data_IF_222887732648
#
_entry.id   IF_222887732648
#
_cell.length_a   1.000
_cell.length_b   1.000
_cell.length_c   1.000
_cell.angle_alpha   90.00
_cell.angle_beta   90.00
_cell.angle_gamma   90.00
#
_symmetry.space_group_name_H-M   'P 1'
#
loop_
_entity.id
_entity.type
_entity.pdbx_description
1 polymer ?
#
# COMPACT_ATOMS: atom_id res chain seq x y z
N UNK A 1 -2.63 -11.61 0.82
CA UNK A 1 -1.52 -10.85 1.73
C UNK A 1 -2.35 -9.76 2.24
N UNK A 2 -1.93 -9.50 3.22
CA UNK A 2 -2.95 -7.94 4.05
C UNK A 2 -1.67 -6.99 4.02
N UNK A 3 -2.53 -5.57 3.73
CA UNK A 3 -1.56 -4.16 3.37
C UNK A 3 -2.78 -3.61 4.21
N UNK A 4 -1.87 -2.78 5.09
CA UNK A 4 -3.03 -1.41 5.43
C UNK A 4 -3.91 -1.87 6.78
N UNK A 5 -4.59 -0.72 7.12
CA UNK A 5 -5.90 -0.49 8.09
C UNK A 5 -5.25 0.59 8.93
N UNK A 6 -6.10 0.73 10.10
CA UNK A 6 -6.11 1.96 11.00
C UNK A 6 -4.47 2.24 11.71
N UNK A 7 -3.89 3.00 11.27
CA UNK A 7 -2.22 3.30 12.32
C UNK A 7 -1.30 2.42 11.75
N UNK A 8 -1.68 0.86 10.62
CA UNK A 8 -0.72 0.23 9.78
C UNK A 8 -0.21 0.27 8.89
N UNK A 9 1.14 0.77 9.25
CA UNK A 9 2.15 0.79 7.43
C UNK A 9 2.64 0.20 7.42
N UNK A 10 1.80 -1.15 6.78
CA UNK A 10 2.77 -2.58 6.89
C UNK A 10 2.12 -3.60 6.01
N UNK A 11 2.58 -4.79 5.83
CA UNK A 11 2.06 -5.33 5.60
C UNK A 11 1.80 -6.79 5.65
N UNK A 12 1.43 -7.86 5.49
CA UNK A 12 1.74 -9.24 6.09
C UNK A 12 0.90 -10.13 4.91
N UNK A 13 1.75 -11.39 5.76
CA UNK A 13 1.06 -12.66 4.68
C UNK A 13 0.50 -13.35 5.44
N UNK A 14 -0.50 -13.58 4.78
CA UNK A 14 -1.52 -15.15 5.49
C UNK A 14 -2.21 -16.19 4.76
N UNK A 15 -1.54 -17.43 5.36
CA UNK A 15 -1.77 -17.35 6.88
C UNK A 15 -0.08 -17.34 7.36
N UNK A 16 0.09 -17.10 8.73
CA UNK A 16 1.27 -16.48 9.04
C UNK A 16 2.64 -17.65 9.03
N UNK A 17 3.57 -17.13 8.49
CA UNK A 17 5.07 -18.11 9.02
C UNK A 17 5.34 -17.50 9.64
N UNK A 18 6.26 -18.78 10.65
CA UNK A 18 6.99 -18.79 12.07
C UNK A 18 8.32 -17.50 11.69
N UNK A 19 8.28 -16.64 12.67
CA UNK A 19 9.46 -15.93 12.65
C UNK A 19 9.40 -14.33 12.33
N UNK A 20 8.75 -13.88 11.25
CA UNK A 20 8.49 -12.28 10.97
C UNK A 20 7.56 -12.19 10.06
N UNK A 21 6.24 -11.99 10.47
CA UNK A 21 4.68 -11.68 9.47
C UNK A 21 4.60 -10.60 8.88
N UNK A 22 5.33 -9.57 10.10
CA UNK A 22 4.77 -8.60 9.27
C UNK A 22 5.86 -7.36 8.72
N UNK A 23 5.53 -6.79 7.65
CA UNK A 23 6.30 -5.53 6.73
C UNK A 23 6.46 -4.28 6.98
N UNK A 24 7.04 -3.37 7.24
CA UNK A 24 7.50 -1.93 7.28
C UNK A 24 6.94 -1.49 5.50
N UNK A 25 5.73 -0.94 5.12
CA UNK A 25 5.68 -0.19 4.07
C UNK A 25 5.15 1.20 4.12
N UNK A 26 6.34 1.96 4.32
CA UNK A 26 6.55 3.65 4.56
C UNK A 26 5.21 4.49 3.64
N UNK A 27 5.07 3.89 2.16
CA UNK A 27 4.37 4.12 1.24
C UNK A 27 3.00 4.95 1.90
N UNK A 28 2.44 4.07 2.74
CA UNK A 28 1.01 3.57 3.32
C UNK A 28 1.20 5.03 4.31
N UNK A 29 2.25 5.57 5.19
CA UNK A 29 2.48 6.82 6.14
C UNK A 29 2.63 7.86 5.56
N UNK A 30 2.91 7.95 3.90
CA UNK A 30 3.56 9.07 3.22
C UNK A 30 2.49 9.13 2.54
N UNK A 31 1.64 8.36 2.33
CA UNK A 31 -0.07 8.81 1.49
C UNK A 31 -0.78 9.42 2.09
N UNK A 32 -0.94 9.41 3.99
CA UNK A 32 -2.29 9.11 4.48
C UNK A 32 -1.96 10.67 5.20
N UNK A 33 -3.50 11.33 5.30
CA UNK A 33 -2.69 12.47 5.92
C UNK A 33 -3.24 13.19 6.98
N UNK A 34 -2.32 13.78 8.22
CA UNK A 34 -2.18 13.59 8.86
C UNK A 34 -3.18 13.44 10.28
N UNK A 35 -4.36 14.75 10.01
CA UNK A 35 -5.46 14.66 10.67
C UNK A 35 -6.53 13.96 10.06
N UNK A 36 -6.19 13.22 9.14
CA UNK A 36 -7.49 12.13 8.43
C UNK A 36 -7.50 10.72 8.43
N UNK A 37 -8.69 10.08 8.63
CA UNK A 37 -8.47 8.55 8.81
C UNK A 37 -8.24 8.18 7.06
N UNK A 38 -7.90 8.45 6.64
CA UNK A 38 -7.99 8.12 5.17
C UNK A 38 -6.58 7.08 4.88
N UNK A 39 -6.73 6.02 4.03
CA UNK A 39 -6.24 4.90 3.48
C UNK A 39 -6.31 3.84 4.37
N UNK A 40 -7.55 3.73 4.78
CA UNK A 40 -7.88 2.10 5.66
C UNK A 40 -7.37 1.49 4.72
N UNK A 41 -8.21 1.24 3.36
CA UNK A 41 -8.31 0.16 1.95
C UNK A 41 -7.69 0.80 0.90
N UNK A 42 -6.70 0.63 0.45
CA UNK A 42 -5.53 0.82 -0.56
C UNK A 42 -6.48 -0.37 -1.38
N UNK A 43 -6.13 0.59 -2.42
CA UNK A 43 -6.27 -0.35 -4.05
C UNK A 43 -4.94 -1.75 -4.33
N UNK A 44 -5.38 -2.60 -4.42
CA UNK A 44 -4.12 -3.84 -4.45
C UNK A 44 -4.48 -4.49 -5.67
N UNK A 45 -3.53 -4.77 -6.63
CA UNK A 45 -3.68 -5.42 -7.91
C UNK A 45 -2.84 -6.03 -8.09
N UNK A 46 -2.63 -7.27 -8.19
CA UNK A 46 -1.55 -8.52 -8.70
C UNK A 46 -1.45 -8.46 -10.32
N UNK A 47 0.08 -8.14 -11.10
CA UNK A 47 -0.01 -7.92 -12.26
C UNK A 47 0.41 -9.08 -12.79
N UNK A 48 0.73 -9.15 -14.47
CA UNK A 48 1.01 -10.60 -15.08
C UNK A 48 2.94 -10.43 -15.31
N UNK A 49 3.57 -9.86 -14.19
CA UNK A 49 4.56 -9.69 -14.09
C UNK A 49 4.84 -10.22 -12.38
N UNK A 50 4.12 -10.64 -11.63
CA UNK A 50 4.33 -10.76 -10.17
C UNK A 50 4.27 -9.37 -9.29
N UNK A 51 4.04 -8.98 -9.37
CA UNK A 51 4.62 -7.53 -8.89
C UNK A 51 3.14 -7.10 -8.64
N UNK A 52 2.91 -6.44 -7.46
CA UNK A 52 1.66 -5.83 -6.60
C UNK A 52 1.49 -4.70 -6.78
N UNK A 53 0.60 -3.96 -7.80
CA UNK A 53 0.43 -2.34 -7.98
C UNK A 53 -0.31 -1.99 -6.54
N UNK A 54 0.28 -1.12 -5.52
CA UNK A 54 -0.82 -0.60 -4.53
C UNK A 54 -0.82 1.20 -4.92
N UNK A 55 -2.39 1.72 -5.00
CA UNK A 55 -2.94 2.90 -4.31
C UNK A 55 -3.12 2.87 -3.40
N UNK A 56 -3.02 4.23 -2.82
CA UNK A 56 -3.50 5.15 -1.52
C UNK A 56 -3.79 6.04 -2.00
N UNK A 57 -4.84 7.08 -1.08
CA UNK A 57 -4.91 8.07 -1.94
C UNK A 57 -4.70 8.79 -3.35
N UNK A 58 -3.73 9.40 -3.47
CA UNK A 58 -4.10 10.00 -5.00
C UNK A 58 -2.19 9.46 -5.86
N UNK A 59 -1.79 8.53 -5.12
CA UNK A 59 -0.30 7.82 -5.38
C UNK A 59 -0.27 6.23 -5.27
N UNK A 60 0.78 5.85 -5.88
CA UNK A 60 0.56 4.40 -6.60
C UNK A 60 2.19 3.77 -6.77
N UNK A 61 2.20 2.49 -6.71
CA UNK A 61 3.80 1.85 -6.80
C UNK A 61 3.24 0.64 -7.19
N UNK A 62 4.08 0.18 -7.71
CA UNK A 62 4.24 -1.21 -8.44
C UNK A 62 5.48 -1.78 -7.62
N UNK A 63 4.96 -2.73 -6.54
CA UNK A 63 5.96 -3.24 -5.18
C UNK A 63 6.04 -4.82 -5.43
N UNK A 64 7.35 -5.11 -5.34
CA UNK A 64 8.03 -6.60 -4.89
C UNK A 64 7.56 -7.05 -3.99
N UNK A 65 6.51 -7.62 -3.50
CA UNK A 65 6.62 -8.28 -2.19
C UNK A 65 7.62 -9.11 -1.48
N UNK A 66 8.32 -9.48 -2.33
CA UNK A 66 9.10 -11.17 -2.20
C UNK A 66 10.46 -10.82 -1.66
N UNK A 67 11.23 -9.04 -2.79
CA UNK A 67 11.91 -8.62 -2.43
C UNK A 67 11.97 -7.31 -1.18
N UNK A 68 10.81 -7.62 -0.82
CA UNK A 68 10.39 -5.96 0.25
C UNK A 68 10.76 -5.00 -0.81
N UNK A 69 11.02 -4.41 -1.52
CA UNK A 69 11.16 -3.06 -2.69
C UNK A 69 10.19 -2.75 -3.37
N UNK A 70 10.12 -0.95 -3.43
CA UNK A 70 9.42 -0.16 -4.64
C UNK A 70 10.53 -0.61 -5.69
N UNK A 71 9.42 -1.36 -6.70
CA UNK A 71 10.56 -1.25 -8.09
C UNK A 71 10.19 -0.03 -8.84
N UNK A 72 8.84 0.39 -8.61
CA UNK A 72 8.79 2.40 -9.45
C UNK A 72 7.31 2.50 -8.49
N UNK A 73 7.93 3.58 -8.72
CA UNK A 73 6.42 4.62 -8.32
C UNK A 73 5.71 5.39 -9.34
N UNK A 74 4.51 5.34 -9.28
CA UNK A 74 3.84 5.77 -10.62
C UNK A 74 3.41 7.59 -10.04
N UNK A 75 3.30 8.33 -11.79
CA UNK A 75 2.59 9.82 -11.04
C UNK A 75 1.50 10.28 -10.41
N UNK A 76 1.41 10.93 -9.54
CA UNK A 76 0.21 11.15 -9.06
C UNK A 76 -0.76 11.34 -9.49
N UNK A 77 -1.78 10.76 -9.14
CA UNK A 77 -3.28 10.76 -9.62
C UNK A 77 -3.35 12.57 -9.63
N UNK A 78 -3.95 12.90 -11.38
CA UNK A 78 -4.30 13.92 -11.38
C UNK A 78 -5.90 14.78 -11.04
N UNK A 79 -6.29 15.98 -10.82
CA UNK A 79 -7.45 16.14 -10.62
C UNK A 79 -7.62 16.29 -8.61
N UNK A 80 -6.49 15.95 -8.01
CA UNK A 80 -6.49 16.46 -6.53
C UNK A 80 -7.96 15.68 -5.67
N UNK A 81 -8.83 15.40 -6.28
CA UNK A 81 -9.56 14.17 -5.17
C UNK A 81 -8.89 12.63 -4.69
N UNK A 82 -9.05 12.28 -3.64
CA UNK A 82 -8.43 11.25 -3.02
C UNK A 82 -9.40 10.06 -3.23
N UNK A 83 -9.21 8.70 -3.64
CA UNK A 83 -9.43 7.88 -4.00
C UNK A 83 -9.07 6.54 -3.62
N UNK A 84 -9.45 6.13 -2.32
CA UNK A 84 -9.72 5.14 -1.82
C UNK A 84 -10.60 5.31 -0.58
N UNK A 85 -10.71 3.97 0.39
CA UNK A 85 -11.58 4.49 1.45
C UNK A 85 -11.17 4.53 2.64
N UNK A 86 -11.32 5.43 3.84
CA UNK A 86 -12.31 6.88 3.48
C UNK A 86 -11.18 7.49 2.43
N UNK A 87 -11.55 8.76 1.81
CA UNK A 87 -10.89 9.45 0.95
C UNK A 87 -11.17 10.58 2.32
#
# INVERSE_FOLDING_TARGET
IIVGGRRAFSYEFYPKSPGKSVFSLRFLAETRDRNEENNLYPFLHLLPDGNLFIFANRRSILFDFVKHRIVKEFPEMPGGDKRNYPS
#
